data_IF_110514256794
#
_entry.id   IF_110514256794
#
_cell.length_a   1.000
_cell.length_b   1.000
_cell.length_c   1.000
_cell.angle_alpha   90.00
_cell.angle_beta   90.00
_cell.angle_gamma   90.00
#
_symmetry.space_group_name_H-M   'P 1'
#
loop_
_entity.id
_entity.type
_entity.pdbx_description
1 polymer ?
#
# COMPACT_ATOMS: atom_id res chain seq x y z
N UNK A 1 23.52 37.60 -14.91
CA UNK A 1 24.30 36.48 -15.37
C UNK A 1 25.23 36.34 -15.14
N UNK A 2 25.55 35.18 -14.96
CA UNK A 2 26.68 34.46 -13.61
C UNK A 2 27.99 34.30 -13.71
N UNK A 3 28.57 34.48 -13.09
CA UNK A 3 30.11 33.55 -13.36
C UNK A 3 30.28 33.23 -12.07
N UNK A 4 30.50 32.22 -11.57
CA UNK A 4 31.22 31.12 -11.19
C UNK A 4 32.14 31.38 -9.92
N UNK A 5 31.75 31.31 -8.63
CA UNK A 5 32.46 30.56 -7.87
C UNK A 5 33.44 29.16 -7.53
N UNK A 6 34.04 29.29 -8.03
CA UNK A 6 35.14 28.00 -8.37
C UNK A 6 35.22 27.13 -6.82
N UNK A 7 33.87 26.29 -6.31
CA UNK A 7 34.35 25.67 -5.30
C UNK A 7 35.10 24.53 -5.54
N UNK A 8 36.29 23.99 -5.07
CA UNK A 8 37.47 23.07 -4.84
C UNK A 8 36.87 22.15 -3.79
N UNK A 9 36.52 21.30 -4.46
CA UNK A 9 35.41 20.40 -3.46
C UNK A 9 36.78 18.82 -3.92
N UNK A 10 38.01 19.08 -3.37
CA UNK A 10 38.79 17.77 -3.22
C UNK A 10 38.35 16.88 -2.44
N UNK A 11 37.58 15.97 -2.52
CA UNK A 11 37.02 14.86 -2.11
C UNK A 11 38.07 13.89 -2.44
N UNK A 12 39.45 13.76 -1.75
CA UNK A 12 40.34 12.60 -2.21
C UNK A 12 40.83 12.21 -1.37
N UNK A 13 40.20 10.68 -0.76
CA UNK A 13 40.48 10.26 0.91
C UNK A 13 42.12 9.45 0.80
N UNK A 14 42.47 10.33 1.39
CA UNK A 14 44.24 10.31 1.61
C UNK A 14 44.27 9.04 2.63
N UNK A 15 44.30 8.02 2.32
CA UNK A 15 44.51 6.71 2.96
C UNK A 15 45.67 6.31 3.30
N UNK A 16 46.51 7.40 3.90
CA UNK A 16 47.67 7.77 4.63
C UNK A 16 47.95 7.84 5.94
N UNK A 17 48.08 7.03 6.79
CA UNK A 17 49.04 6.70 8.32
C UNK A 17 47.93 7.26 9.28
N UNK A 18 46.92 6.44 9.76
CA UNK A 18 46.29 6.69 11.16
C UNK A 18 46.06 4.57 11.64
N UNK A 19 47.12 4.52 11.24
CA UNK A 19 47.36 2.72 12.18
C UNK A 19 48.07 3.26 13.23
N UNK A 20 47.58 3.93 14.22
CA UNK A 20 48.29 4.13 15.40
C UNK A 20 47.18 4.16 16.72
N UNK A 21 47.35 3.23 17.50
CA UNK A 21 46.49 2.86 18.42
C UNK A 21 45.14 2.51 18.82
N UNK A 22 45.27 1.63 17.93
CA UNK A 22 44.24 0.10 18.41
C UNK A 22 43.97 0.17 19.76
N UNK A 23 43.42 1.31 20.70
CA UNK A 23 42.57 0.51 22.33
C UNK A 23 41.45 -0.41 21.26
N UNK A 24 41.46 -1.26 20.83
CA UNK A 24 40.24 -2.44 20.18
C UNK A 24 39.29 -2.51 21.28
N UNK A 25 38.34 -1.95 21.39
CA UNK A 25 36.87 -2.55 22.23
C UNK A 25 36.90 -4.14 22.41
N UNK A 26 37.76 -5.13 21.22
CA UNK A 26 37.45 -6.67 21.35
C UNK A 26 36.73 -6.87 19.93
N UNK A 27 35.99 -5.33 19.06
CA UNK A 27 34.92 -5.67 17.94
C UNK A 27 35.99 -5.68 17.10
N UNK A 28 36.05 -6.90 16.23
CA UNK A 28 37.10 -6.66 14.15
C UNK A 28 36.29 -6.04 13.69
N UNK A 29 36.60 -5.64 12.62
CA UNK A 29 35.76 -5.46 11.18
C UNK A 29 35.54 -6.76 10.64
N UNK A 30 35.71 -7.69 10.64
CA UNK A 30 34.81 -8.97 10.45
C UNK A 30 33.31 -9.18 11.43
N UNK A 31 33.57 -9.26 13.04
CA UNK A 31 32.41 -8.87 13.41
C UNK A 31 31.01 -7.58 13.04
N UNK A 32 31.99 -6.59 12.61
CA UNK A 32 30.59 -5.36 11.93
C UNK A 32 30.00 -6.28 11.03
N UNK A 33 31.14 -7.01 9.72
CA UNK A 33 30.73 -7.30 8.52
C UNK A 33 29.62 -8.62 8.83
N UNK A 34 29.93 -9.21 9.74
CA UNK A 34 28.94 -10.08 10.11
C UNK A 34 27.57 -9.92 10.66
N UNK A 35 27.24 -8.84 11.49
CA UNK A 35 26.32 -8.12 12.59
C UNK A 35 25.33 -7.46 11.35
N UNK A 36 26.37 -6.43 10.01
CA UNK A 36 25.75 -6.21 9.24
C UNK A 36 24.81 -6.93 8.23
N UNK A 37 25.34 -8.47 7.78
CA UNK A 37 24.87 -9.34 6.99
C UNK A 37 23.58 -9.91 7.69
N UNK A 38 23.68 -10.26 9.22
CA UNK A 38 22.71 -10.65 9.52
C UNK A 38 21.74 -9.82 10.12
N UNK A 39 22.25 -8.32 9.99
CA UNK A 39 20.61 -7.63 10.08
C UNK A 39 19.99 -7.25 8.76
N UNK A 40 20.69 -7.65 7.31
CA UNK A 40 20.66 -7.18 6.41
C UNK A 40 19.32 -8.49 6.10
N UNK A 41 19.56 -9.81 6.31
CA UNK A 41 18.93 -11.10 6.23
C UNK A 41 17.28 -10.94 7.21
N UNK A 42 17.51 -10.55 8.19
CA UNK A 42 16.41 -10.15 9.33
C UNK A 42 15.18 -9.01 8.90
N UNK A 43 15.92 -8.34 8.30
CA UNK A 43 15.36 -7.15 7.57
C UNK A 43 14.42 -7.52 6.26
N UNK A 44 15.40 -8.39 5.37
CA UNK A 44 15.01 -9.12 4.23
C UNK A 44 13.90 -9.99 4.67
N UNK A 45 13.81 -11.23 5.60
CA UNK A 45 12.41 -11.67 6.50
C UNK A 45 11.56 -11.03 6.50
N UNK A 46 11.47 -9.61 7.28
CA UNK A 46 10.76 -8.53 7.83
C UNK A 46 9.49 -8.27 6.50
N UNK A 47 10.52 -7.85 5.68
CA UNK A 47 10.53 -7.09 4.54
C UNK A 47 9.21 -8.32 3.80
N UNK A 48 9.78 -9.27 3.31
CA UNK A 48 8.73 -10.61 2.60
C UNK A 48 7.33 -10.73 3.62
N UNK A 49 7.58 -10.88 4.84
CA UNK A 49 6.66 -10.96 5.75
C UNK A 49 5.58 -10.08 5.32
N UNK A 50 5.92 -8.48 5.75
CA UNK A 50 4.89 -7.61 5.82
C UNK A 50 4.81 -7.38 4.25
N UNK A 51 5.12 -7.95 3.18
CA UNK A 51 4.50 -7.89 1.90
C UNK A 51 3.46 -8.84 2.16
N UNK A 52 3.52 -10.44 2.26
CA UNK A 52 2.57 -11.44 2.27
C UNK A 52 1.38 -10.89 3.14
N UNK A 53 1.50 -10.01 4.09
CA UNK A 53 0.47 -9.88 5.08
C UNK A 53 -0.54 -8.60 4.38
N UNK A 54 0.27 -7.90 3.66
CA UNK A 54 -0.44 -6.78 2.91
C UNK A 54 -1.38 -6.98 1.94
N UNK A 55 -0.79 -8.33 1.04
CA UNK A 55 -0.86 -8.94 -0.20
C UNK A 55 -2.38 -9.27 0.32
N UNK A 56 -2.13 -10.59 1.42
CA UNK A 56 -3.73 -11.36 2.13
C UNK A 56 -4.52 -10.00 2.02
N UNK A 57 -3.87 -8.80 3.24
CA UNK A 57 -5.26 -7.86 3.52
C UNK A 57 -5.39 -7.07 2.54
N UNK A 58 -5.22 -7.24 1.27
CA UNK A 58 -5.99 -6.88 0.36
C UNK A 58 -6.85 -7.09 -0.46
N UNK A 59 -6.36 -8.83 -0.54
CA UNK A 59 -7.01 -9.98 -1.13
C UNK A 59 -8.70 -9.81 0.16
N UNK A 60 -8.37 -9.97 1.25
CA UNK A 60 -9.48 -9.93 2.23
C UNK A 60 -10.35 -8.35 1.68
N UNK A 61 -9.68 -7.17 1.96
CA UNK A 61 -10.53 -6.15 1.55
C UNK A 61 -11.26 -6.53 0.30
N UNK A 62 -10.38 -6.46 -0.74
CA UNK A 62 -11.56 -6.55 -2.47
C UNK A 62 -12.61 -7.52 -2.23
N UNK A 63 -12.42 -8.72 -1.77
CA UNK A 63 -13.73 -9.97 -1.16
C UNK A 63 -14.70 -9.23 -0.69
N UNK A 64 -14.40 -8.49 0.29
CA UNK A 64 -16.08 -7.51 0.96
C UNK A 64 -16.15 -7.00 0.64
N UNK A 65 -15.35 -6.00 -0.12
CA UNK A 65 -15.87 -5.17 -1.31
C UNK A 65 -17.04 -5.64 -3.11
N UNK A 66 -16.37 -6.82 -3.16
CA UNK A 66 -17.22 -7.34 -4.01
C UNK A 66 -18.43 -7.63 -3.70
N UNK A 67 -18.21 -8.11 -2.15
CA UNK A 67 -20.09 -8.47 -1.47
C UNK A 67 -20.80 -7.57 -1.24
N UNK A 68 -20.01 -6.32 -0.85
CA UNK A 68 -20.83 -5.44 -0.74
C UNK A 68 -21.35 -4.46 -1.70
N UNK A 69 -20.43 -4.59 -3.56
CA UNK A 69 -21.10 -4.09 -4.81
C UNK A 69 -22.26 -5.06 -4.70
N UNK A 70 -22.16 -6.66 -4.68
CA UNK A 70 -23.61 -7.00 -4.76
C UNK A 70 -25.13 -6.90 -4.22
N UNK A 71 -24.47 -6.79 -2.87
CA UNK A 71 -25.68 -6.34 -1.93
C UNK A 71 -26.55 -4.98 -2.71
N UNK A 72 -25.47 -4.07 -2.70
CA UNK A 72 -25.72 -3.24 -3.33
C UNK A 72 -26.51 -2.56 -5.04
N UNK A 73 -26.31 -3.75 -5.66
CA UNK A 73 -26.81 -4.44 -6.49
C UNK A 73 -28.27 -4.90 -6.58
N UNK A 74 -28.26 -5.84 -5.98
CA UNK A 74 -29.68 -6.89 -5.54
C UNK A 74 -30.75 -5.51 -4.78
N UNK A 75 -29.98 -4.39 -3.94
CA UNK A 75 -30.89 -3.37 -3.67
C UNK A 75 -31.46 -2.64 -4.71
N UNK A 76 -30.98 -2.27 -5.63
CA UNK A 76 -30.68 -1.66 -7.23
C UNK A 76 -31.80 -1.96 -7.83
N UNK A 77 -31.77 -3.57 -7.64
CA UNK A 77 -32.64 -4.47 -8.78
C UNK A 77 -34.20 -4.46 -8.02
N UNK A 78 -33.97 -4.76 -6.46
CA UNK A 78 -35.47 -4.48 -5.89
C UNK A 78 -36.07 -3.25 -6.05
N UNK A 79 -35.15 -1.95 -6.13
CA UNK A 79 -35.57 -0.88 -6.26
C UNK A 79 -36.46 -0.49 -7.43
N UNK A 80 -35.89 -0.74 -8.03
CA UNK A 80 -36.29 -0.80 -10.03
C UNK A 80 -37.80 -1.67 -10.43
N UNK A 81 -37.58 -3.00 -9.04
CA UNK A 81 -38.72 -3.41 -9.69
C UNK A 81 -40.48 -2.98 -8.60
N UNK A 82 -39.88 -2.35 -7.08
CA UNK A 82 -40.95 -1.43 -6.60
C UNK A 82 -41.42 -0.29 -7.58
N UNK A 83 -40.45 0.15 -8.19
CA UNK A 83 -40.82 1.03 -8.93
C UNK A 83 -41.63 1.23 -10.28
N UNK A 84 -41.19 0.46 -10.99
CA UNK A 84 -42.11 -0.89 -11.84
C UNK A 84 -43.56 -1.14 -11.39
N UNK A 85 -43.77 -1.63 -10.18
CA UNK A 85 -45.24 -1.81 -9.26
C UNK A 85 -46.16 -0.50 -9.08
N UNK A 86 -45.26 0.57 -8.72
CA UNK A 86 -45.79 1.72 -8.76
C UNK A 86 -46.27 2.11 -9.96
N UNK A 87 -46.17 2.25 -10.79
CA UNK A 87 -45.96 2.76 -12.14
C UNK A 87 -47.38 1.99 -12.79
N UNK A 88 -47.19 1.02 -12.53
CA UNK A 88 -48.55 -0.45 -13.26
C UNK A 88 -49.56 -0.13 -12.13
N UNK A 89 -49.67 -0.03 -10.93
CA UNK A 89 -50.63 0.42 -9.88
C UNK A 89 -50.82 1.95 -10.09
N UNK A 90 -50.43 3.19 -10.93
CA UNK A 90 -51.16 4.21 -11.17
C UNK A 90 -51.62 4.15 -12.58
N UNK A 91 -51.32 3.00 -13.42
CA UNK A 91 -52.14 3.32 -14.69
C UNK A 91 -52.96 2.44 -14.30
N UNK A 92 -53.41 1.70 -13.43
CA UNK A 92 -54.67 0.86 -13.16
C UNK A 92 -55.06 1.59 -12.68
N UNK A 93 -54.97 2.43 -11.73
CA UNK A 93 -56.23 3.37 -11.17
C UNK A 93 -56.56 4.44 -11.96
N UNK A 94 -55.61 5.09 -13.13
CA UNK A 94 -55.72 5.87 -13.71
C UNK A 94 -57.12 4.88 -14.79
N UNK A 95 -57.11 3.72 -15.56
CA UNK A 95 -57.96 3.10 -15.96
C UNK A 95 -59.39 2.66 -15.49
N UNK A 96 -59.24 2.40 -13.84
CA UNK A 96 -60.38 2.16 -13.23
C UNK A 96 -61.29 3.76 -13.38
N UNK A 97 -60.49 4.79 -12.83
CA UNK A 97 -61.06 6.17 -13.25
C UNK A 97 -62.25 6.40 -14.02
N UNK A 98 -61.40 5.86 -15.46
CA UNK A 98 -61.46 6.84 -16.65
C UNK A 98 -63.41 5.66 -16.99
N UNK A 99 -62.95 4.45 -16.62
CA UNK A 99 -64.15 3.42 -16.97
C UNK A 99 -65.62 3.55 -15.61
N UNK A 100 -65.37 4.27 -14.60
CA UNK A 100 -66.69 4.51 -13.90
C UNK A 100 -67.17 5.72 -13.76
#
# INVERSE_FOLDING_TARGET
MASIGHAEHSWSPNYRLHMDENHSNGVTNEDMAINLLQTQMKLSLIRKDFQDQLRELRQAVNRHLDAMNLEVDDVRAGQLDISNMVLILKIISFLCKEHM
#
